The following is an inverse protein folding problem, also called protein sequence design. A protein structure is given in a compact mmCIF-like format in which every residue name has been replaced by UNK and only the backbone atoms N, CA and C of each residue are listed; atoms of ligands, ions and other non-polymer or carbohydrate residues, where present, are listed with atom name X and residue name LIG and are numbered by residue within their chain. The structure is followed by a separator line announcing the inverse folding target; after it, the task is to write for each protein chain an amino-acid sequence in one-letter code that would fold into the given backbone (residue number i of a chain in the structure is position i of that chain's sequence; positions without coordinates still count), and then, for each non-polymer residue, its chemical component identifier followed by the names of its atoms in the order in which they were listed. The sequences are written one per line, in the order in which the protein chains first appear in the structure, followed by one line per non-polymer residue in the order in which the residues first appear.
data_IF_391939561020
#
_entry.id   IF_391939561020
#
_cell.length_a   1.000
_cell.length_b   1.000
_cell.length_c   1.000
_cell.angle_alpha   90.00
_cell.angle_beta   90.00
_cell.angle_gamma   90.00
#
_symmetry.space_group_name_H-M   'P 1'
#
loop_
_entity.id
_entity.type
_entity.pdbx_description
1 polymer ?
#
# COMPACT_ATOMS: atom_id res chain seq x y z
N UNK A 1 -8.88 -10.20 3.85
CA UNK A 1 -9.34 -9.24 4.92
C UNK A 1 -8.64 -8.00 5.36
N UNK A 2 -9.14 -6.92 4.41
CA UNK A 2 -8.03 -5.74 4.08
C UNK A 2 -7.37 -4.83 5.18
N UNK A 3 -8.62 -4.87 6.41
CA UNK A 3 -8.08 -4.00 7.38
C UNK A 3 -6.50 -4.71 7.91
N UNK A 4 -7.06 -6.25 8.23
CA UNK A 4 -5.82 -7.01 8.52
C UNK A 4 -4.05 -6.67 7.98
N UNK A 5 -4.43 -6.83 6.54
CA UNK A 5 -3.30 -6.95 6.13
C UNK A 5 -2.83 -5.35 6.05
N UNK A 6 -3.35 -4.40 6.39
CA UNK A 6 -3.16 -2.94 6.34
C UNK A 6 -2.12 -2.83 7.97
N UNK A 7 -2.79 -3.26 9.12
CA UNK A 7 -2.28 -3.23 9.91
C UNK A 7 -1.09 -4.35 10.25
N UNK A 8 -0.65 -5.46 9.33
CA UNK A 8 0.12 -6.31 8.94
C UNK A 8 1.42 -5.38 8.72
N UNK A 9 1.04 -5.06 7.84
CA UNK A 9 1.83 -3.83 6.55
C UNK A 9 2.46 -2.83 7.54
N UNK A 10 1.65 -2.48 8.40
CA UNK A 10 2.19 -1.40 9.09
C UNK A 10 3.83 -1.88 10.37
N UNK A 11 2.83 -3.28 11.07
CA UNK A 11 3.31 -3.46 12.22
C UNK A 11 4.54 -4.18 11.70
N UNK A 12 4.86 -4.92 11.27
CA UNK A 12 5.69 -6.44 10.52
C UNK A 12 7.09 -5.64 10.00
N UNK A 13 8.19 -6.15 10.67
CA UNK A 13 9.57 -6.15 10.48
C UNK A 13 9.78 -6.63 9.19
N UNK A 14 9.17 -8.14 8.86
CA UNK A 14 9.32 -8.78 7.75
C UNK A 14 9.07 -8.02 6.27
N UNK A 15 7.76 -7.81 6.57
CA UNK A 15 6.79 -7.65 5.95
C UNK A 15 6.31 -5.76 5.46
N UNK A 16 6.70 -5.21 6.39
CA UNK A 16 6.01 -3.85 6.49
C UNK A 16 6.69 -3.21 6.93
N UNK A 17 6.54 -1.63 7.39
CA UNK A 17 7.54 -0.95 8.02
C UNK A 17 8.01 -1.08 9.27
N UNK A 18 7.87 -2.15 10.08
CA UNK A 18 8.85 -2.59 11.12
C UNK A 18 8.47 -2.04 12.41
N UNK A 19 7.20 -1.18 12.41
CA UNK A 19 6.89 -0.31 13.35
C UNK A 19 6.94 -1.20 15.43
N UNK A 20 6.50 -2.60 14.71
CA UNK A 20 7.25 -3.87 16.20
C UNK A 20 8.60 -3.53 16.60
N UNK A 21 9.52 -3.14 15.92
CA UNK A 21 11.25 -3.10 16.57
C UNK A 21 11.25 -1.68 17.24
N UNK A 22 9.92 -0.73 17.16
CA UNK A 22 10.52 0.50 17.48
C UNK A 22 11.07 0.50 19.18
N UNK A 23 10.08 -0.36 19.73
CA UNK A 23 10.48 -0.45 21.35
C UNK A 23 9.82 0.80 22.22
N UNK A 24 8.96 1.89 21.57
CA UNK A 24 9.15 2.14 22.09
C UNK A 24 7.97 2.93 23.99
N UNK A 25 8.50 3.06 24.66
CA UNK A 25 7.34 2.70 25.56
C UNK A 25 6.19 4.68 26.11
N UNK A 26 7.07 5.44 25.35
CA UNK A 26 6.67 7.12 25.33
C UNK A 26 5.65 7.60 24.61
N UNK A 27 4.01 7.17 25.03
CA UNK A 27 3.06 7.52 24.29
C UNK A 27 3.12 8.31 23.26
N UNK A 28 3.73 9.99 23.36
CA UNK A 28 4.11 11.24 22.39
C UNK A 28 4.81 10.63 21.25
N UNK A 29 6.11 9.89 21.90
CA UNK A 29 7.01 9.39 20.85
C UNK A 29 6.38 8.18 19.95
N UNK A 30 5.74 7.20 20.52
CA UNK A 30 4.49 6.64 19.50
C UNK A 30 3.76 7.28 18.47
N UNK A 31 3.09 8.50 19.27
CA UNK A 31 2.01 8.93 18.05
C UNK A 31 2.97 9.89 17.45
N UNK A 32 4.11 10.18 17.20
CA UNK A 32 4.91 10.34 15.83
C UNK A 32 5.73 9.70 15.15
N UNK A 33 5.69 8.61 15.76
CA UNK A 33 6.20 7.17 14.76
C UNK A 33 5.18 6.93 14.30
N UNK A 34 3.94 6.60 14.72
CA UNK A 34 2.42 5.88 13.88
C UNK A 34 2.03 7.00 12.60
N UNK A 35 2.44 8.30 13.27
CA UNK A 35 1.93 9.73 12.19
C UNK A 35 3.35 9.41 10.78
N UNK A 36 4.62 9.03 11.34
CA UNK A 36 5.75 8.56 10.24
C UNK A 36 4.65 7.61 9.11
N UNK A 37 4.83 6.25 9.76
CA UNK A 37 4.40 5.40 9.26
C UNK A 37 3.21 5.19 8.65
N UNK A 38 2.03 6.06 9.16
CA UNK A 38 0.75 5.63 8.15
C UNK A 38 0.88 6.86 7.09
N UNK A 39 2.22 8.12 7.27
CA UNK A 39 2.46 8.87 5.91
C UNK A 39 3.32 8.00 5.22
N UNK A 40 4.07 7.17 5.49
CA UNK A 40 4.98 6.30 4.21
C UNK A 40 3.97 5.32 3.52
N UNK A 41 2.88 5.06 4.91
CA UNK A 41 2.32 3.56 4.28
C UNK A 41 1.34 4.31 3.35
N UNK A 42 0.72 5.71 3.13
CA UNK A 42 -0.29 6.44 2.26
C UNK A 42 0.53 6.35 0.68
N UNK A 43 1.93 6.99 1.03
CA UNK A 43 3.02 6.77 -0.43
C UNK A 43 3.24 5.27 -1.13
N UNK A 44 3.82 4.26 -0.05
CA UNK A 44 3.45 3.54 -0.62
C UNK A 44 2.24 2.68 -1.43
N UNK A 45 0.65 3.17 -0.95
CA UNK A 45 -0.40 2.93 -1.27
C UNK A 45 -0.54 3.58 -2.65
N UNK A 46 -0.07 4.68 -3.19
CA UNK A 46 0.66 5.54 -4.27
C UNK A 46 1.16 4.54 -4.77
N UNK A 47 2.31 4.31 -4.77
CA UNK A 47 3.28 3.64 -5.39
C UNK A 47 2.82 1.78 -6.47
N UNK A 48 2.12 1.65 -4.98
CA UNK A 48 1.55 0.16 -4.90
C UNK A 48 0.23 0.23 -5.87
N UNK A 49 -0.53 1.27 -6.31
CA UNK A 49 -1.73 1.45 -7.09
C UNK A 49 -1.06 1.87 -8.68
N UNK A 50 0.25 2.79 -9.10
CA UNK A 50 1.07 2.76 -10.06
C UNK A 50 1.43 1.51 -10.26
N UNK A 51 1.41 0.86 -9.78
CA UNK A 51 3.03 -0.55 -9.97
C UNK A 51 1.70 -1.44 -10.30
N UNK A 52 0.28 -1.26 -9.98
CA UNK A 52 -0.80 -2.49 -10.60
C UNK A 52 -0.94 -2.18 -11.46
N UNK A 53 -1.50 -0.89 -12.06
CA UNK A 53 -1.69 -0.19 -13.22
C UNK A 53 -0.73 -0.20 -14.35
N UNK A 54 0.68 -0.16 -13.98
CA UNK A 54 1.32 -1.03 -14.98
C UNK A 54 1.33 -2.66 -15.14
N UNK A 55 1.41 -3.03 -14.27
CA UNK A 55 0.79 -4.63 -14.30
C UNK A 55 1.75 -4.97 -13.38
N UNK A 56 2.95 -4.81 -12.97
CA UNK A 56 3.66 -5.14 -11.96
C UNK A 56 3.67 -6.14 -11.09
N UNK A 57 2.17 -6.07 -10.53
CA UNK A 57 1.78 -6.86 -9.41
C UNK A 57 1.57 -8.72 -10.05
N UNK A 58 1.54 -8.90 -11.15
CA UNK A 58 1.53 -10.32 -11.39
C UNK A 58 2.67 -11.20 -11.15
N UNK A 59 3.72 -10.33 -11.10
CA UNK A 59 5.31 -11.09 -11.00
C UNK A 59 5.34 -11.56 -9.21
N UNK A 60 4.29 -11.04 -8.21
CA UNK A 60 4.27 -11.09 -6.79
C UNK A 60 2.93 -12.20 -6.64
N UNK A 61 2.23 -12.24 -7.58
CA UNK A 61 0.88 -12.96 -7.46
C UNK A 61 1.29 -14.79 -7.66
N UNK A 62 0.97 -15.82 -7.57
CA UNK A 62 1.06 -17.58 -7.93
C UNK A 62 0.10 -17.70 -7.94
N UNK A 63 -1.29 -16.64 -7.43
CA UNK A 63 -2.51 -17.19 -8.44
C UNK A 63 -3.13 -17.00 -9.29
N UNK A 64 -3.83 -17.64 -9.96
CA UNK A 64 -4.47 -17.43 -11.52
C UNK A 64 -5.88 -16.23 -11.36
N UNK A 65 -5.59 -15.59 -10.01
CA UNK A 65 -6.95 -14.26 -10.76
C UNK A 65 -6.13 -13.27 -10.83
N UNK A 66 -6.44 -12.91 -12.45
CA UNK A 66 -6.09 -11.50 -12.93
C UNK A 66 -6.42 -10.25 -12.91
N UNK A 67 -7.66 -10.00 -12.31
CA UNK A 67 -9.09 -9.11 -12.46
C UNK A 67 -8.80 -7.85 -11.11
N UNK A 68 -8.39 -8.51 -10.41
CA UNK A 68 -7.98 -7.86 -8.66
C UNK A 68 -6.86 -7.97 -7.79
N UNK A 69 -5.96 -7.14 -7.48
CA UNK A 69 -4.94 -7.29 -6.75
C UNK A 69 -5.81 -7.96 -5.54
N UNK A 70 -4.87 -9.37 -5.16
CA UNK A 70 -5.24 -10.22 -3.94
C UNK A 70 -3.92 -9.75 -3.04
N UNK A 71 -2.85 -8.82 -2.92
CA UNK A 71 -1.92 -8.49 -2.01
C UNK A 71 -1.97 -7.07 -1.63
N UNK A 72 -2.37 -6.27 -0.93
CA UNK A 72 -2.22 -5.43 -0.77
C UNK A 72 -1.40 -4.17 -1.26
N UNK A 73 -1.50 -2.46 -1.33
CA UNK A 73 -1.33 -2.00 -2.23
C UNK A 73 0.67 -1.58 -1.89
N UNK A 74 0.56 -1.43 -0.11
CA UNK A 74 1.43 -1.13 0.43
C UNK A 74 2.39 -1.90 0.16
N UNK A 75 2.16 -3.49 0.54
CA UNK A 75 2.79 -4.68 0.23
C UNK A 75 3.29 -4.95 -0.81
N UNK A 76 2.62 -4.76 -2.23
CA UNK A 76 3.40 -4.72 -3.37
C UNK A 76 4.46 -4.02 -3.93
N UNK A 77 3.99 -2.42 -3.20
CA UNK A 77 5.30 -1.41 -3.68
C UNK A 77 6.07 -1.65 -3.05
N UNK A 78 6.08 -2.11 -1.61
CA UNK A 78 7.73 -2.67 -0.56
C UNK A 78 8.44 -3.77 -1.79
N UNK A 79 8.00 -4.47 -2.35
CA UNK A 79 8.06 -5.51 -3.22
C UNK A 79 8.73 -5.01 -4.41
N UNK A 80 7.85 -4.52 -5.05
CA UNK A 80 8.46 -3.39 -5.88
C UNK A 80 9.71 -3.17 -5.64
N UNK A 81 9.71 -1.84 -4.64
CA UNK A 81 10.93 -1.28 -4.72
C UNK A 81 12.06 -1.90 -4.19
N UNK A 82 11.91 -3.08 -3.51
CA UNK A 82 13.08 -3.94 -3.11
C UNK A 82 13.58 -4.66 -4.60
N UNK A 83 12.75 -5.26 -5.23
CA UNK A 83 13.03 -5.48 -6.47
C UNK A 83 14.12 -4.27 -8.11
N UNK A 84 14.06 -3.30 -7.27
CA UNK A 84 14.42 -2.34 -8.27
C UNK A 84 13.35 -2.44 -9.36
N UNK A 85 12.12 -2.86 -9.29
CA UNK A 85 11.24 -2.53 -10.78
C UNK A 85 10.42 -0.91 -10.76
N UNK A 86 11.05 0.18 -10.78
CA UNK A 86 11.55 1.72 -10.80
C UNK A 86 11.01 1.91 -12.00
N UNK A 87 10.51 1.09 -13.59
CA UNK A 87 9.95 1.41 -14.40
C UNK A 87 8.45 1.94 -14.45
N UNK A 88 8.16 3.15 -13.76
CA UNK A 88 7.26 3.50 -13.89
C UNK A 88 6.89 5.01 -14.59
N UNK A 89 6.37 4.67 -15.65
CA UNK A 89 6.04 5.79 -16.55
C UNK A 89 5.13 6.75 -15.88
N UNK A 90 5.27 8.44 -15.92
CA UNK A 90 4.23 9.48 -15.96
C UNK A 90 3.04 9.14 -16.52
N UNK A 91 2.82 8.07 -17.01
CA UNK A 91 1.34 7.26 -17.26
C UNK A 91 0.53 6.64 -15.96
N UNK A 92 1.61 5.92 -16.01
CA UNK A 92 1.37 4.76 -14.75
C UNK A 92 1.12 5.26 -13.53
N UNK A 93 1.74 6.55 -12.94
CA UNK A 93 1.21 7.40 -11.92
C UNK A 93 -0.11 8.44 -12.55
N UNK A 94 -0.61 8.60 -13.74
CA UNK A 94 -2.08 8.97 -13.79
C UNK A 94 -2.70 8.25 -13.73
N UNK A 95 -2.88 6.75 -13.75
CA UNK A 95 -3.79 5.83 -13.84
C UNK A 95 -3.88 5.82 -12.49
N UNK A 96 -2.72 5.30 -11.79
CA UNK A 96 -3.10 5.25 -10.40
C UNK A 96 -3.67 6.52 -9.38
N UNK A 97 -3.57 7.57 -10.10
CA UNK A 97 -4.10 9.16 -9.19
C UNK A 97 -5.67 8.73 -9.75
N UNK A 98 -5.88 8.16 -10.80
CA UNK A 98 -7.33 7.52 -11.16
C UNK A 98 -7.93 6.93 -10.56
N UNK A 99 -7.21 5.78 -9.97
CA UNK A 99 -8.01 4.16 -10.00
C UNK A 99 -8.37 5.08 -8.13
N UNK A 100 -6.97 5.66 -7.70
CA UNK A 100 -7.51 6.04 -6.10
C UNK A 100 -8.81 6.60 -5.96
N UNK A 101 -8.77 7.86 -7.01
CA UNK A 101 -9.81 8.78 -7.19
C UNK A 101 -11.21 7.53 -7.02
N UNK A 102 -11.41 6.49 -7.89
CA UNK A 102 -12.60 6.08 -8.27
C UNK A 102 -12.84 5.03 -6.85
N UNK A 103 -11.69 4.59 -6.27
CA UNK A 103 -11.84 3.86 -5.09
C UNK A 103 -12.42 4.77 -3.95
N UNK A 104 -12.09 5.74 -3.77
CA UNK A 104 -12.73 7.07 -2.81
C UNK A 104 -13.83 7.12 -3.40
N UNK A 105 -14.29 7.45 -4.37
CA UNK A 105 -15.71 7.63 -5.02
C UNK A 105 -16.66 6.59 -4.31
N UNK A 106 -16.30 5.42 -4.36
CA UNK A 106 -17.14 4.45 -3.84
C UNK A 106 -17.45 4.29 -2.85
N UNK A 107 -16.23 4.64 -2.05
CA UNK A 107 -16.44 4.75 -0.48
C UNK A 107 -17.57 5.92 -0.31
N UNK A 108 -17.76 7.07 -0.95
CA UNK A 108 -18.68 7.99 -0.80
C UNK A 108 -20.25 7.78 -0.99
N UNK A 109 -20.30 6.74 -1.92
CA UNK A 109 -22.05 6.32 -2.91
C UNK A 109 -22.14 5.39 -1.53
N UNK A 110 -21.37 4.37 -0.80
CA UNK A 110 -21.92 3.82 0.30
C UNK A 110 -22.05 4.27 1.82
N UNK A 111 -22.12 5.57 1.54
CA UNK A 111 -22.49 6.53 2.77
C UNK A 111 -23.64 7.14 2.59
N UNK A 112 -24.34 7.31 2.04
CA UNK A 112 -25.51 7.80 1.59
C UNK A 112 -26.70 7.00 0.90
N UNK A 113 -26.47 5.18 1.31
CA UNK A 113 -27.51 4.42 0.98
C UNK A 113 -27.88 4.01 2.14
#
# INVERSE_FOLDING_TARGET
MQIEESFRDNKSARYGLSLEWQGCKCPQRLAVLIMIGTLAHTLLIFIGLSGVSAGLHRQFQANTTKHRAVLSYAYLALRMIGRKLDTLRSRDWRNGIHEFRQITASYGDHLHA
#
